data_IF_145237191503
#
_entry.id   IF_145237191503
#
_cell.length_a   1.000
_cell.length_b   1.000
_cell.length_c   1.000
_cell.angle_alpha   90.00
_cell.angle_beta   90.00
_cell.angle_gamma   90.00
#
_symmetry.space_group_name_H-M   'P 1'
#
loop_
_entity.id
_entity.type
_entity.pdbx_description
1 polymer ?
#
# COMPACT_ATOMS: atom_id res chain seq x y z
N UNK A 1 6.10 0.93 -23.99
CA UNK A 1 6.04 2.04 -22.75
C UNK A 1 5.03 2.56 -22.29
N UNK A 2 4.13 2.87 -22.79
CA UNK A 2 2.89 3.33 -23.14
C UNK A 2 1.19 2.27 -23.01
N UNK A 3 1.73 1.50 -23.20
CA UNK A 3 0.87 -0.01 -23.32
C UNK A 3 0.64 -0.25 -21.16
N UNK A 4 2.12 0.05 -21.12
CA UNK A 4 2.38 -0.67 -19.18
C UNK A 4 2.21 0.01 -18.45
N UNK A 5 1.85 1.98 -19.19
CA UNK A 5 1.81 2.88 -18.04
C UNK A 5 0.08 2.66 -18.04
N UNK A 6 -0.68 2.59 -19.32
CA UNK A 6 -2.27 2.36 -19.48
C UNK A 6 -2.57 0.85 -18.11
N UNK A 7 -2.38 0.05 -18.37
CA UNK A 7 -2.73 -1.12 -17.40
C UNK A 7 -2.62 -0.60 -16.18
N UNK A 8 -1.01 -0.25 -15.92
CA UNK A 8 -0.75 0.29 -14.39
C UNK A 8 -1.71 1.28 -14.03
N UNK A 9 -2.48 2.04 -14.45
CA UNK A 9 -3.38 3.28 -14.29
C UNK A 9 -4.74 2.45 -14.07
N UNK A 10 -4.84 1.76 -14.79
CA UNK A 10 -6.46 0.55 -14.77
C UNK A 10 -6.28 -0.02 -13.41
N UNK A 11 -5.01 -0.77 -13.29
CA UNK A 11 -5.21 -1.38 -11.78
C UNK A 11 -4.29 -0.61 -10.75
N UNK A 12 -4.10 0.78 -10.69
CA UNK A 12 -4.18 1.96 -9.36
C UNK A 12 -5.63 2.10 -8.92
N UNK A 13 -6.29 2.63 -10.54
CA UNK A 13 -7.82 2.91 -10.26
C UNK A 13 -8.41 1.63 -9.49
N UNK A 14 -8.41 0.51 -10.32
CA UNK A 14 -9.32 -0.81 -9.54
C UNK A 14 -8.98 -0.94 -8.19
N UNK A 15 -7.81 -0.61 -7.48
CA UNK A 15 -7.40 -1.37 -6.16
C UNK A 15 -7.68 0.61 -5.15
N UNK A 16 -8.09 1.49 -5.69
CA UNK A 16 -8.63 2.52 -5.46
C UNK A 16 -9.64 2.38 -4.69
N UNK A 17 -11.01 1.72 -5.85
CA UNK A 17 -12.20 1.41 -5.74
C UNK A 17 -12.20 0.46 -4.96
N UNK A 18 -11.67 -0.79 -4.78
CA UNK A 18 -11.52 -2.24 -3.71
C UNK A 18 -11.75 -1.16 -2.33
N UNK A 19 -10.18 -0.85 -2.31
CA UNK A 19 -10.15 -0.18 -0.45
C UNK A 19 -11.00 0.69 -0.09
N UNK A 20 -11.79 1.78 -0.86
CA UNK A 20 -12.82 2.32 -0.96
C UNK A 20 -13.95 1.62 0.14
N UNK A 21 -14.05 0.46 -0.89
CA UNK A 21 -15.08 -0.68 -0.51
C UNK A 21 -14.54 -1.57 1.15
N UNK A 22 -13.44 -1.73 0.92
CA UNK A 22 -12.79 -2.21 2.53
C UNK A 22 -13.04 -1.67 3.27
N UNK A 23 -12.73 -0.09 3.61
CA UNK A 23 -12.72 0.26 4.26
C UNK A 23 -14.33 0.67 5.07
N UNK A 24 -15.29 0.56 3.82
CA UNK A 24 -16.88 0.93 4.07
C UNK A 24 -17.21 -0.47 4.90
N UNK A 25 -16.98 -1.78 4.83
CA UNK A 25 -17.29 -2.61 5.13
C UNK A 25 -16.74 -2.64 6.73
N UNK A 26 -15.11 -2.10 6.69
CA UNK A 26 -14.40 -2.61 7.72
C UNK A 26 -14.61 -1.46 9.13
N UNK A 27 -15.24 -0.69 8.29
CA UNK A 27 -15.99 0.45 9.75
C UNK A 27 -17.78 -0.19 10.28
N UNK A 28 -18.56 -1.00 9.36
CA UNK A 28 -19.49 -1.18 9.11
C UNK A 28 -19.27 -2.47 10.16
N UNK A 29 -18.12 -3.38 10.71
CA UNK A 29 -17.74 -4.33 11.43
C UNK A 29 -17.25 -3.80 12.22
N UNK A 30 -16.81 -2.91 12.72
CA UNK A 30 -16.32 -2.36 13.70
C UNK A 30 -16.99 -1.00 14.13
N UNK A 31 -18.54 -0.70 13.87
CA UNK A 31 -19.54 0.51 14.42
C UNK A 31 -19.18 0.16 15.86
N UNK A 32 -19.58 -0.98 16.68
CA UNK A 32 -19.75 -1.11 18.20
C UNK A 32 -18.81 -0.50 18.56
N UNK A 33 -17.09 -0.97 18.11
CA UNK A 33 -16.01 -0.37 18.68
C UNK A 33 -15.72 0.94 18.70
N UNK A 34 -16.14 2.26 17.81
CA UNK A 34 -15.85 2.94 17.41
C UNK A 34 -17.55 3.82 18.03
N UNK A 35 -18.34 2.94 18.71
CA UNK A 35 -19.20 3.54 19.32
C UNK A 35 -18.59 3.77 21.07
N UNK A 36 -18.26 2.96 21.38
CA UNK A 36 -17.29 2.55 22.48
C UNK A 36 -16.57 3.75 22.86
N UNK A 37 -15.64 3.92 21.79
CA UNK A 37 -14.40 4.94 21.41
C UNK A 37 -15.05 6.30 21.87
N UNK A 38 -16.11 6.41 21.27
CA UNK A 38 -16.39 7.69 21.35
C UNK A 38 -17.56 8.01 22.74
N UNK A 39 -17.70 7.08 23.39
CA UNK A 39 -18.23 7.39 24.86
C UNK A 39 -17.43 7.59 26.27
N UNK A 40 -15.95 7.19 25.49
CA UNK A 40 -14.72 7.33 26.63
C UNK A 40 -14.20 8.89 25.94
N UNK A 41 -14.64 9.18 25.51
CA UNK A 41 -14.30 10.87 24.53
C UNK A 41 -13.24 10.84 23.94
N UNK A 42 -13.05 9.85 22.78
CA UNK A 42 -11.65 9.38 22.38
C UNK A 42 -11.46 10.35 20.88
N UNK A 43 -10.50 10.82 21.06
CA UNK A 43 -10.28 11.84 20.05
C UNK A 43 -10.03 11.65 18.30
N UNK A 44 -10.54 12.34 17.38
CA UNK A 44 -10.97 11.36 15.94
C UNK A 44 -9.41 11.01 15.32
N UNK A 45 -8.45 10.86 16.02
CA UNK A 45 -6.89 10.22 15.78
C UNK A 45 -7.16 9.10 16.16
N UNK A 46 -7.93 8.89 17.10
CA UNK A 46 -7.53 7.43 17.42
C UNK A 46 -8.40 5.98 16.89
N UNK A 47 -9.17 7.08 16.44
CA UNK A 47 -10.33 5.62 15.38
C UNK A 47 -9.62 5.81 13.76
N UNK A 48 -8.34 6.77 13.60
CA UNK A 48 -7.72 6.49 12.22
C UNK A 48 -6.49 5.64 12.54
N UNK A 49 -5.49 5.95 13.86
CA UNK A 49 -4.70 4.81 13.89
C UNK A 49 -4.89 3.52 13.52
N UNK A 50 -6.11 2.86 13.59
CA UNK A 50 -5.65 1.16 13.59
C UNK A 50 -5.66 1.34 12.15
N UNK A 51 -6.17 1.78 11.23
CA UNK A 51 -6.22 1.82 9.88
C UNK A 51 -5.01 2.02 9.18
N UNK A 52 -3.96 3.44 10.18
CA UNK A 52 -2.83 3.66 9.48
C UNK A 52 -1.62 2.77 9.75
N UNK A 53 -2.11 1.93 11.01
CA UNK A 53 -0.84 0.83 11.05
C UNK A 53 -1.11 -0.47 9.67
N UNK A 54 -2.88 -0.52 9.94
CA UNK A 54 -2.78 -2.08 8.54
C UNK A 54 -1.95 -1.60 7.90
N UNK A 55 -1.89 -0.36 7.13
CA UNK A 55 -1.32 0.67 5.71
C UNK A 55 -0.23 0.10 5.97
N UNK A 56 0.47 0.40 6.79
CA UNK A 56 2.09 -0.03 7.04
C UNK A 56 2.29 -0.95 7.22
N UNK A 57 1.62 -1.73 7.32
CA UNK A 57 1.72 -3.41 7.82
C UNK A 57 2.02 -3.67 6.29
N UNK A 58 0.68 -3.75 5.40
CA UNK A 58 0.46 -3.98 4.38
C UNK A 58 1.71 -3.23 2.87
N UNK A 59 1.89 -1.92 3.37
CA UNK A 59 3.34 -1.68 2.45
C UNK A 59 4.63 -2.34 2.70
N UNK A 60 4.77 -2.68 4.14
CA UNK A 60 6.20 -3.19 4.04
C UNK A 60 6.15 -4.67 3.52
N UNK A 61 5.06 -5.21 3.77
CA UNK A 61 4.92 -6.68 3.04
C UNK A 61 4.91 -6.61 1.40
N UNK A 62 4.40 -5.20 0.67
CA UNK A 62 4.15 -5.22 -0.69
C UNK A 62 5.63 -5.36 -1.11
N UNK A 63 6.27 -4.51 -0.24
CA UNK A 63 7.73 -4.19 -0.62
C UNK A 63 9.07 -5.38 -0.40
N UNK A 64 8.49 -5.99 0.36
CA UNK A 64 9.35 -7.53 0.53
C UNK A 64 8.88 -8.25 -0.85
N UNK A 65 7.53 -8.30 -1.44
CA UNK A 65 7.09 -9.14 -2.14
C UNK A 65 7.51 -8.81 -3.61
N UNK A 66 7.62 -7.45 -3.72
CA UNK A 66 8.47 -6.88 -5.16
C UNK A 66 9.80 -7.08 -5.29
N UNK A 67 10.28 -7.09 -3.59
CA UNK A 67 12.17 -7.68 -3.84
C UNK A 67 11.91 -8.64 -4.38
N UNK A 68 11.52 -9.66 -3.95
CA UNK A 68 11.38 -10.89 -4.11
C UNK A 68 11.07 -10.85 -5.17
N UNK A 69 9.88 -11.12 -6.10
CA UNK A 69 9.64 -10.92 -7.46
C UNK A 69 10.63 -10.14 -8.44
N UNK A 70 11.30 -9.70 -8.01
CA UNK A 70 12.11 -9.29 -8.55
C UNK A 70 13.61 -9.90 -8.93
N UNK A 71 13.79 -10.75 -7.59
CA UNK A 71 15.22 -11.64 -7.51
C UNK A 71 14.63 -12.53 -8.41
N UNK A 72 13.27 -13.08 -7.66
CA UNK A 72 13.18 -14.32 -8.85
C UNK A 72 12.94 -13.90 -10.22
N UNK A 73 12.75 -13.26 -11.27
CA UNK A 73 12.78 -12.93 -12.23
C UNK A 73 14.15 -13.02 -12.77
N UNK A 74 14.93 -12.27 -12.22
CA UNK A 74 16.59 -12.10 -12.33
C UNK A 74 16.84 -13.44 -12.59
N UNK A 75 16.80 -14.29 -11.65
CA UNK A 75 17.09 -15.35 -11.43
C UNK A 75 16.72 -16.50 -12.25
N UNK A 76 15.87 -16.59 -13.17
CA UNK A 76 14.61 -16.80 -14.03
C UNK A 76 15.47 -16.07 -15.50
N UNK A 77 15.73 -14.88 -15.49
CA UNK A 77 16.43 -14.90 -16.69
C UNK A 77 18.03 -15.24 -16.63
N UNK A 78 18.71 -15.30 -15.49
CA UNK A 78 20.08 -15.97 -15.63
C UNK A 78 20.02 -17.50 -16.54
N UNK A 79 19.09 -18.57 -16.27
CA UNK A 79 18.94 -19.75 -17.01
C UNK A 79 18.93 -19.57 -18.48
N UNK A 80 17.92 -18.45 -18.82
CA UNK A 80 18.43 -17.84 -20.21
C UNK A 80 19.49 -17.06 -21.35
N UNK A 81 20.30 -16.67 -20.41
CA UNK A 81 21.16 -15.58 -20.93
C UNK A 81 22.27 -15.16 -19.45
N UNK A 82 23.65 -15.49 -20.15
CA UNK A 82 23.92 -15.30 -19.16
C UNK A 82 24.87 -13.66 -19.28
N UNK A 83 24.69 -13.16 -20.30
CA UNK A 83 25.03 -11.65 -20.39
C UNK A 83 24.42 -10.44 -19.64
N UNK A 84 23.04 -10.60 -19.17
CA UNK A 84 22.77 -9.89 -18.56
C UNK A 84 23.33 -9.34 -16.93
N UNK A 85 23.82 -10.51 -16.87
CA UNK A 85 24.56 -10.16 -15.44
C UNK A 85 25.72 -9.29 -14.80
N UNK A 86 26.36 -8.77 -16.56
CA UNK A 86 27.35 -7.69 -16.13
C UNK A 86 27.64 -6.22 -15.59
N UNK A 87 25.99 -5.72 -15.52
CA UNK A 87 25.85 -4.67 -14.11
C UNK A 87 25.12 -4.51 -13.01
N UNK A 88 24.36 -6.20 -12.74
CA UNK A 88 23.98 -6.47 -11.18
C UNK A 88 25.50 -6.76 -10.49
N UNK A 89 26.10 -6.19 -9.72
CA UNK A 89 26.77 -6.68 -8.63
C UNK A 89 26.08 -6.46 -7.30
N UNK A 90 25.99 -7.28 -6.25
CA UNK A 90 25.64 -7.37 -4.94
C UNK A 90 25.61 -6.07 -4.57
N UNK A 91 25.97 -5.23 -4.70
CA UNK A 91 25.69 -3.24 -4.40
C UNK A 91 24.61 -2.63 -4.80
N UNK A 92 24.28 -3.02 -5.95
CA UNK A 92 23.51 -2.86 -7.01
C UNK A 92 21.77 -3.03 -6.44
N UNK A 93 22.34 -4.47 -5.85
CA UNK A 93 20.98 -5.49 -5.62
C UNK A 93 20.41 -5.09 -4.48
N UNK A 94 21.51 -4.69 -3.32
CA UNK A 94 21.38 -4.39 -1.90
C UNK A 94 20.55 -2.48 -2.48
N UNK A 95 21.42 -1.80 -3.29
CA UNK A 95 20.80 -0.30 -3.34
C UNK A 95 19.13 -0.69 -3.36
N UNK A 96 19.15 -1.24 -4.32
CA UNK A 96 17.47 -1.77 -5.16
C UNK A 96 16.70 -2.35 -4.07
N UNK A 97 17.25 -3.18 -3.30
CA UNK A 97 16.58 -3.62 -2.09
C UNK A 97 16.02 -2.29 -1.40
N UNK A 98 16.79 -1.86 -0.73
CA UNK A 98 16.52 -0.09 -0.09
C UNK A 98 15.26 0.64 -0.41
N UNK A 99 15.69 1.00 -1.87
CA UNK A 99 14.68 1.85 -2.90
C UNK A 99 13.39 1.24 -3.24
N UNK A 100 13.65 -0.21 -3.52
CA UNK A 100 12.21 -0.80 -3.42
C UNK A 100 11.14 -0.92 -2.12
N UNK A 101 12.13 -1.02 -0.79
CA UNK A 101 11.36 -1.26 0.44
C UNK A 101 11.04 0.27 0.89
N UNK A 102 11.60 0.94 0.15
CA UNK A 102 11.28 2.40 1.02
C UNK A 102 10.03 2.65 0.30
N UNK A 103 10.37 2.93 -0.90
CA UNK A 103 9.20 3.10 -2.65
C UNK A 103 7.93 2.51 -1.91
N UNK A 104 8.19 1.13 -1.58
CA UNK A 104 6.63 0.23 -1.29
C UNK A 104 6.43 0.33 0.31
N UNK A 105 7.37 0.99 1.26
CA UNK A 105 6.32 1.62 2.59
C UNK A 105 5.67 2.73 2.13
N UNK A 106 6.43 4.02 1.47
CA UNK A 106 6.05 5.10 1.05
C UNK A 106 4.38 4.90 0.52
N UNK A 107 4.78 4.18 -0.50
CA UNK A 107 3.17 3.83 -1.25
C UNK A 107 2.49 3.23 -0.43
N UNK A 108 2.62 2.12 0.32
CA UNK A 108 1.39 1.71 1.03
C UNK A 108 0.96 3.04 2.30
N UNK A 109 1.88 3.51 2.65
CA UNK A 109 1.47 4.52 3.72
C UNK A 109 0.51 6.03 2.91
N UNK A 110 1.05 5.87 1.98
CA UNK A 110 0.49 7.10 0.72
C UNK A 110 -0.30 6.78 0.55
N UNK A 111 -0.98 5.73 -0.24
CA UNK A 111 -2.05 5.24 -0.66
C UNK A 111 -2.86 4.93 0.16
N UNK A 112 -2.39 4.39 1.58
CA UNK A 112 -3.17 4.03 2.72
C UNK A 112 -4.12 5.34 3.32
N UNK A 113 -3.37 6.46 3.51
CA UNK A 113 -3.54 7.27 3.92
C UNK A 113 -4.58 8.48 3.02
N UNK A 114 -4.30 8.14 1.66
CA UNK A 114 -5.00 8.81 0.47
C UNK A 114 -6.69 8.32 0.68
N UNK A 115 -6.51 6.81 0.90
CA UNK A 115 -8.24 6.18 0.96
C UNK A 115 -8.67 6.70 2.58
N UNK A 116 -7.71 6.30 3.32
CA UNK A 116 -8.47 6.63 4.47
C UNK A 116 -8.78 8.18 5.11
N UNK A 117 -8.05 9.03 4.59
CA UNK A 117 -8.38 10.78 4.15
C UNK A 117 -9.61 11.08 3.74
N UNK A 118 -9.78 10.57 2.13
CA UNK A 118 -10.84 10.61 1.37
C UNK A 118 -11.82 10.11 1.97
N UNK A 119 -11.87 8.67 2.74
CA UNK A 119 -13.75 8.39 2.94
C UNK A 119 -13.42 8.67 4.86
N UNK A 120 -12.81 9.55 5.23
CA UNK A 120 -13.03 10.56 6.54
C UNK A 120 -13.62 11.93 6.22
N UNK A 121 -13.02 12.22 5.65
CA UNK A 121 -13.25 13.65 4.32
C UNK A 121 -14.95 13.73 4.40
N UNK A 122 -15.39 12.21 3.44
CA UNK A 122 -16.96 12.25 3.34
C UNK A 122 -17.84 11.98 4.94
N UNK A 123 -17.27 11.91 5.88
CA UNK A 123 -18.27 12.04 7.30
C UNK A 123 -18.19 13.08 7.42
N UNK A 124 -17.95 14.22 7.63
CA UNK A 124 -17.87 15.42 7.93
C UNK A 124 -18.59 16.20 6.94
N UNK A 125 -18.71 15.91 5.76
CA UNK A 125 -19.15 16.95 4.88
C UNK A 125 -21.12 16.42 4.94
N UNK A 126 -21.40 15.50 6.19
CA UNK A 126 -22.76 14.90 6.07
C UNK A 126 -23.54 15.33 7.35
N UNK A 127 -22.87 16.66 7.76
CA UNK A 127 -22.91 17.40 9.14
C UNK A 127 -23.04 19.10 9.22
N UNK A 128 -23.40 19.41 7.93
CA UNK A 128 -23.94 20.83 7.99
C UNK A 128 -25.41 20.43 6.36
#
# INVERSE_FOLDING_TARGET
>A
VWPLVGLALIFLFAAIALMNNTIRLTVFARRMVIKTMQLVGAHPQAIRAPFLKQGLYFGLISGGLAFASVNGILVLMHIQNTSILAPFTPTVLGAIFIILIGIGALFGVVSTAIAVNRFLKKRLDTLH
#
